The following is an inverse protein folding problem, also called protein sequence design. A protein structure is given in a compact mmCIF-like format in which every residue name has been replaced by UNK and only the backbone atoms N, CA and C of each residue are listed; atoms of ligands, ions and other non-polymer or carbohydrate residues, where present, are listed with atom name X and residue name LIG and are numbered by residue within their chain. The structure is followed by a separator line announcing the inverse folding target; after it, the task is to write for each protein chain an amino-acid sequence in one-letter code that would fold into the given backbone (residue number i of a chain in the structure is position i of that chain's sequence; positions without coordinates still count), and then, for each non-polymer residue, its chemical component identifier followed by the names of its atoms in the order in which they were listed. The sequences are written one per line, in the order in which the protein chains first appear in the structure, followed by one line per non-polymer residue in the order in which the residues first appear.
data_IF_344434853234
#
_entry.id   IF_344434853234
#
_cell.length_a   1.000
_cell.length_b   1.000
_cell.length_c   1.000
_cell.angle_alpha   90.00
_cell.angle_beta   90.00
_cell.angle_gamma   90.00
#
_symmetry.space_group_name_H-M   'P 1'
#
loop_
_entity.id
_entity.type
_entity.pdbx_description
1 polymer ?
#
# COMPACT_ATOMS: atom_id res chain seq x y z
N UNK A 1 -16.62 4.43 -17.89
CA UNK A 1 -14.95 3.56 -17.68
C UNK A 1 -14.83 3.59 -15.91
N UNK A 2 -14.19 2.49 -15.77
CA UNK A 2 -13.85 2.38 -14.46
C UNK A 2 -12.36 3.36 -13.99
N UNK A 3 -12.53 3.90 -12.93
CA UNK A 3 -11.06 4.45 -13.04
C UNK A 3 -10.58 3.91 -11.99
N UNK A 4 -8.99 3.59 -12.63
CA UNK A 4 -7.83 2.76 -12.46
C UNK A 4 -7.72 3.19 -10.79
N UNK A 5 -7.69 2.25 -9.31
CA UNK A 5 -7.24 2.14 -7.98
C UNK A 5 -5.91 2.93 -7.83
N UNK A 6 -6.16 4.40 -7.28
CA UNK A 6 -4.72 5.07 -6.98
C UNK A 6 -3.84 4.51 -5.72
N UNK A 7 -2.95 3.77 -5.09
CA UNK A 7 -2.50 3.55 -4.28
C UNK A 7 -1.35 4.22 -4.00
N UNK A 8 -1.17 5.22 -2.48
CA UNK A 8 -0.09 6.10 -2.53
C UNK A 8 0.68 5.27 -1.38
N UNK A 9 1.79 4.99 -1.72
CA UNK A 9 3.34 4.22 -0.67
C UNK A 9 4.04 5.55 -0.31
N UNK A 10 4.89 5.53 0.53
CA UNK A 10 6.53 6.35 0.61
C UNK A 10 7.31 6.07 0.30
N UNK A 11 7.20 5.08 -0.41
CA UNK A 11 8.30 4.06 -1.29
C UNK A 11 7.70 2.49 -2.15
N UNK A 12 8.29 2.45 -3.31
CA UNK A 12 8.04 1.36 -4.10
C UNK A 12 9.29 0.27 -4.04
N UNK A 13 9.22 -0.34 -2.78
CA UNK A 13 10.11 -1.79 -2.73
C UNK A 13 9.33 -2.81 -4.08
N UNK A 14 10.29 -3.79 -4.00
CA UNK A 14 9.82 -4.79 -4.91
C UNK A 14 8.73 -6.07 -3.96
N UNK A 15 9.07 -6.47 -2.85
CA UNK A 15 8.18 -6.57 -2.37
C UNK A 15 6.54 -5.98 -2.31
N UNK A 16 6.60 -5.29 -2.01
CA UNK A 16 5.55 -3.58 -1.47
C UNK A 16 4.69 -3.93 -3.31
N UNK A 17 5.82 -4.05 -4.45
CA UNK A 17 5.10 -4.08 -5.80
C UNK A 17 4.32 -5.33 -6.14
N UNK A 18 5.09 -6.69 -5.69
CA UNK A 18 4.67 -7.79 -5.97
C UNK A 18 2.88 -8.34 -5.00
N UNK A 19 3.54 -8.06 -3.98
CA UNK A 19 1.96 -8.07 -3.07
C UNK A 19 0.94 -7.26 -3.57
N UNK A 20 1.40 -6.06 -3.92
CA UNK A 20 0.13 -5.00 -4.62
C UNK A 20 -0.51 -5.83 -6.02
N UNK A 21 0.34 -6.04 -6.78
CA UNK A 21 0.04 -7.23 -8.08
C UNK A 21 -0.45 -7.86 -7.64
N UNK A 22 -0.35 -8.56 -6.47
CA UNK A 22 -0.86 -10.08 -6.26
C UNK A 22 -2.30 -9.90 -5.89
N UNK A 23 -2.81 -8.85 -4.69
CA UNK A 23 -3.57 -8.34 -4.21
C UNK A 23 -4.68 -8.07 -4.61
N UNK A 24 -3.98 -6.55 -5.64
CA UNK A 24 -5.19 -5.80 -6.48
C UNK A 24 -5.24 -6.29 -7.67
N UNK A 25 -4.12 -7.00 -8.16
CA UNK A 25 -4.08 -7.04 -9.92
C UNK A 25 -4.90 -9.14 -9.86
N UNK A 26 -3.78 -9.84 -9.44
CA UNK A 26 -4.68 -11.29 -9.44
C UNK A 26 -5.72 -11.72 -8.54
N UNK A 27 -5.82 -11.25 -7.31
CA UNK A 27 -6.53 -11.65 -6.06
C UNK A 27 -8.00 -11.07 -6.63
N UNK A 28 -8.35 -9.89 -6.62
CA UNK A 28 -9.41 -8.64 -6.48
C UNK A 28 -9.55 -8.56 -8.25
N UNK A 29 -8.81 -8.80 -9.20
CA UNK A 29 -8.85 -8.23 -10.55
C UNK A 29 -8.98 -6.66 -10.86
N UNK A 30 -8.67 -5.93 -9.63
CA UNK A 30 -8.88 -4.64 -10.17
C UNK A 30 -7.66 -4.07 -10.66
N UNK A 31 -7.99 -3.09 -11.47
CA UNK A 31 -6.38 -2.06 -12.21
C UNK A 31 -6.20 -0.82 -11.21
N UNK A 32 -4.84 -0.97 -10.94
CA UNK A 32 -4.55 -0.40 -10.11
C UNK A 32 -2.62 0.61 -10.42
N UNK A 33 -2.15 1.66 -10.07
CA UNK A 33 -1.01 2.37 -9.73
C UNK A 33 -0.40 2.42 -8.60
N UNK A 34 0.22 2.45 -8.53
CA UNK A 34 1.51 3.03 -7.19
C UNK A 34 1.83 4.39 -7.71
N UNK A 35 1.81 5.03 -6.33
CA UNK A 35 2.31 6.04 -6.60
C UNK A 35 3.14 6.86 -6.05
N UNK A 36 4.11 7.25 -5.87
CA UNK A 36 5.01 7.59 -4.31
C UNK A 36 4.75 9.35 -4.45
N UNK A 37 3.79 9.90 -5.38
CA UNK A 37 3.53 11.63 -5.42
C UNK A 37 2.25 11.91 -4.42
N UNK A 38 2.56 12.25 -3.39
CA UNK A 38 1.95 12.75 -2.51
C UNK A 38 0.53 13.63 -2.78
N UNK A 39 0.98 14.89 -3.69
CA UNK A 39 0.07 15.99 -4.20
C UNK A 39 -0.95 15.04 -4.94
N UNK A 40 -0.47 14.35 -5.98
CA UNK A 40 -1.31 13.64 -6.94
C UNK A 40 -2.38 12.81 -6.18
N UNK A 41 -2.04 12.48 -4.70
CA UNK A 41 -3.18 11.13 -4.52
C UNK A 41 -3.88 11.99 -3.68
N UNK A 42 -3.62 13.21 -2.83
CA UNK A 42 -4.00 13.91 -2.21
C UNK A 42 -5.84 15.06 -3.33
N UNK A 43 -4.96 14.99 -4.15
CA UNK A 43 -5.67 15.77 -5.61
C UNK A 43 -6.53 14.85 -6.16
N UNK A 44 -6.67 13.48 -6.09
CA UNK A 44 -7.42 12.55 -6.94
C UNK A 44 -8.76 12.95 -6.48
N UNK A 45 -9.91 12.84 -7.06
CA UNK A 45 -11.02 12.28 -6.57
C UNK A 45 -11.73 10.87 -6.96
N UNK A 46 -11.04 10.07 -7.69
CA UNK A 46 -11.44 8.99 -7.70
C UNK A 46 -10.91 7.90 -6.80
N UNK A 47 -11.02 6.52 -6.80
CA UNK A 47 -11.04 5.70 -6.15
C UNK A 47 -9.24 5.72 -5.78
N UNK A 48 -9.13 5.69 -4.40
CA UNK A 48 -7.60 5.81 -4.26
C UNK A 48 -7.47 4.94 -2.74
N UNK A 49 -6.11 4.46 -2.45
CA UNK A 49 -5.86 4.03 -0.89
C UNK A 49 -4.23 4.52 -0.89
N UNK A 50 -4.20 4.86 0.64
CA UNK A 50 -2.77 5.26 1.39
C UNK A 50 -2.67 4.12 1.83
N UNK A 51 -1.15 3.19 1.95
CA UNK A 51 -0.46 2.58 2.23
C UNK A 51 0.74 3.25 3.06
N UNK A 52 0.44 3.47 4.49
CA UNK A 52 1.43 4.58 4.63
C UNK A 52 1.28 4.63 6.80
N UNK A 53 2.51 5.01 7.30
CA UNK A 53 2.22 5.46 9.16
C UNK A 53 1.12 6.10 9.44
N UNK A 54 0.88 6.77 8.93
CA UNK A 54 0.13 8.12 9.34
C UNK A 54 -0.79 8.36 8.13
N UNK A 55 -2.42 8.67 8.84
CA UNK A 55 -3.08 8.77 7.82
C UNK A 55 -3.16 10.11 7.39
N UNK A 56 -3.71 10.11 5.69
CA UNK A 56 -3.73 11.54 5.10
C UNK A 56 -4.74 12.11 5.15
N UNK A 57 -6.16 11.32 5.95
CA UNK A 57 -7.03 12.16 6.05
C UNK A 57 -8.30 12.47 4.94
N UNK A 58 -7.83 11.91 3.58
CA UNK A 58 -8.67 11.38 2.08
C UNK A 58 -8.19 10.10 1.76
N UNK A 59 -9.21 9.57 1.30
CA UNK A 59 -9.55 7.85 0.57
C UNK A 59 -9.25 6.99 1.38
N UNK A 60 -9.28 5.95 1.35
CA UNK A 60 -9.28 4.64 2.11
C UNK A 60 -8.08 3.99 2.59
N UNK A 61 -7.36 4.62 3.97
CA UNK A 61 -6.30 4.50 4.89
C UNK A 61 -5.31 3.30 5.20
N UNK A 62 -4.87 2.11 5.03
CA UNK A 62 -4.42 1.10 5.61
C UNK A 62 -2.92 1.59 6.11
N UNK A 63 -2.71 1.04 7.72
CA UNK A 63 -1.47 1.35 8.10
C UNK A 63 -0.46 0.35 7.38
N UNK A 64 0.71 0.83 6.75
CA UNK A 64 1.56 0.07 6.92
C UNK A 64 2.74 -0.57 7.95
N UNK A 65 3.27 -2.25 7.10
CA UNK A 65 4.19 -2.47 8.33
C UNK A 65 5.52 -2.48 7.73
N UNK A 66 6.95 -2.22 7.94
CA UNK A 66 7.94 -2.22 7.58
C UNK A 66 8.44 -3.37 6.85
N UNK A 67 7.88 -4.56 6.54
CA UNK A 67 8.01 -5.61 6.29
C UNK A 67 7.72 -5.19 4.97
N UNK A 68 7.01 -4.16 4.56
CA UNK A 68 6.76 -4.55 2.97
C UNK A 68 8.15 -3.69 2.55
N UNK A 69 8.77 -2.57 3.08
CA UNK A 69 9.47 -1.97 2.76
C UNK A 69 11.57 -2.19 2.93
N UNK A 70 11.39 -2.85 4.01
CA UNK A 70 12.62 -3.98 4.72
C UNK A 70 13.60 -4.69 3.19
N UNK A 71 14.65 -4.31 3.39
CA UNK A 71 15.84 -5.12 2.55
C UNK A 71 16.41 -6.19 3.17
N UNK A 72 16.58 -7.90 2.40
CA UNK A 72 17.00 -8.74 3.17
C UNK A 72 16.47 -9.44 4.44
N UNK A 73 16.84 -10.72 5.12
CA UNK A 73 16.24 -10.93 6.59
C UNK A 73 17.02 -10.35 7.37
N UNK A 74 16.03 -10.00 8.08
CA UNK A 74 15.67 -8.57 9.36
C UNK A 74 15.09 -9.87 10.50
N UNK A 75 15.46 -9.97 11.72
CA UNK A 75 14.70 -10.68 12.98
C UNK A 75 13.63 -9.76 13.40
N UNK A 76 12.74 -10.51 13.42
CA UNK A 76 11.65 -9.33 13.48
C UNK A 76 10.74 -10.51 14.62
N UNK A 77 10.51 -9.58 16.23
CA UNK A 77 10.77 -9.94 17.28
C UNK A 77 9.10 -10.47 17.62
N UNK A 78 8.31 -11.91 17.52
CA UNK A 78 7.25 -12.60 17.54
C UNK A 78 6.69 -12.42 18.96
N UNK A 79 5.46 -11.18 19.16
CA UNK A 79 5.31 -11.54 20.31
C UNK A 79 4.26 -12.47 20.58
N UNK A 80 4.47 -13.47 21.18
CA UNK A 80 3.43 -14.83 21.67
C UNK A 80 2.96 -13.96 22.70
N UNK A 81 1.86 -14.12 22.69
CA UNK A 81 0.74 -13.58 23.66
C UNK A 81 -0.10 -15.00 23.63
N UNK A 82 -0.65 -15.10 25.01
CA UNK A 82 -1.50 -16.76 25.52
C UNK A 82 -2.89 -16.02 25.07
N UNK A 83 -3.36 -17.29 24.75
CA UNK A 83 -4.47 -17.12 23.89
C UNK A 83 -5.64 -17.13 24.95
#
# INVERSE_FOLDING_TARGET
MAEDLLVYTPEVTIRLRYVAQQFFGRILGIKFTLTTDRIAFVERSGPKLAYTKQNLGTGLWMRCHDLLFDGGIEDYPIAVVDW
#
